data_IF_916340610586
#
_entry.id   IF_916340610586
#
_cell.length_a   1.000
_cell.length_b   1.000
_cell.length_c   1.000
_cell.angle_alpha   90.00
_cell.angle_beta   90.00
_cell.angle_gamma   90.00
#
_symmetry.space_group_name_H-M   'P 1'
#
loop_
_entity.id
_entity.type
_entity.pdbx_description
1 polymer ?
#
# COMPACT_ATOMS: atom_id res chain seq x y z
N UNK A 1 18.67 7.80 11.22
CA UNK A 1 17.58 6.50 11.83
C UNK A 1 16.38 7.17 11.55
N UNK A 2 15.64 6.38 11.44
CA UNK A 2 14.13 6.43 10.50
C UNK A 2 13.46 7.17 11.74
N UNK A 3 12.56 8.73 11.50
CA UNK A 3 11.83 8.76 13.01
C UNK A 3 10.18 7.72 12.90
N UNK A 4 10.05 6.78 12.09
CA UNK A 4 8.82 6.41 12.08
C UNK A 4 8.68 5.23 12.89
N UNK A 5 10.01 4.56 13.35
CA UNK A 5 9.65 3.65 14.61
C UNK A 5 9.43 4.22 15.93
N UNK A 6 10.40 5.54 16.43
CA UNK A 6 9.87 6.45 17.28
C UNK A 6 8.19 6.62 17.49
N UNK A 7 7.92 6.89 16.80
CA UNK A 7 6.20 7.94 16.11
C UNK A 7 5.20 5.87 16.74
N UNK A 8 6.09 5.15 15.81
CA UNK A 8 4.95 3.93 16.78
C UNK A 8 5.85 3.48 17.46
N UNK A 9 6.16 3.61 18.69
CA UNK A 9 6.65 2.88 19.56
C UNK A 9 7.49 1.55 19.32
N UNK A 10 7.70 1.40 18.14
CA UNK A 10 8.67 0.66 18.24
C UNK A 10 10.26 0.12 18.34
N UNK A 11 10.99 -0.71 18.54
CA UNK A 11 12.72 -1.22 18.83
C UNK A 11 13.03 -0.89 17.89
N UNK A 12 14.08 0.09 16.76
CA UNK A 12 14.43 -0.07 15.55
C UNK A 12 15.44 -1.17 15.78
N UNK A 13 16.16 -1.62 16.68
CA UNK A 13 17.14 -2.66 16.45
C UNK A 13 16.46 -4.12 16.15
N UNK A 14 14.85 -4.12 16.75
CA UNK A 14 14.24 -5.13 16.76
C UNK A 14 13.58 -5.18 15.23
N UNK A 15 13.09 -3.94 14.80
CA UNK A 15 12.89 -3.86 12.97
C UNK A 15 14.19 -4.10 12.14
N UNK A 16 14.92 -3.76 12.58
CA UNK A 16 15.71 -4.21 11.63
C UNK A 16 16.39 -5.71 11.34
N UNK A 17 16.44 -5.99 12.57
CA UNK A 17 16.96 -7.73 13.07
C UNK A 17 15.75 -8.51 12.13
N UNK A 18 14.78 -8.00 12.53
CA UNK A 18 13.38 -8.80 11.33
C UNK A 18 13.54 -8.73 10.29
N UNK A 19 13.29 -7.64 9.88
CA UNK A 19 13.78 -7.22 7.86
C UNK A 19 14.83 -7.85 7.51
N UNK A 20 15.77 -7.98 8.15
CA UNK A 20 16.86 -8.36 7.72
C UNK A 20 17.05 -10.08 7.79
N UNK A 21 16.41 -10.36 8.82
CA UNK A 21 15.92 -12.11 9.22
C UNK A 21 15.07 -12.44 8.01
N UNK A 22 13.96 -12.07 7.76
CA UNK A 22 12.71 -11.82 6.46
C UNK A 22 13.64 -12.30 5.01
N UNK A 23 14.76 -10.77 5.13
CA UNK A 23 15.10 -10.64 3.38
C UNK A 23 15.96 -11.91 3.84
N UNK A 24 16.78 -12.14 4.50
CA UNK A 24 17.82 -13.12 4.29
C UNK A 24 17.45 -14.75 4.31
N UNK A 25 15.97 -14.68 4.88
CA UNK A 25 15.76 -16.20 4.51
C UNK A 25 15.00 -16.68 3.09
N UNK A 26 14.49 -15.20 2.80
CA UNK A 26 14.07 -15.16 1.57
C UNK A 26 14.54 -15.01 0.14
N UNK A 27 16.04 -14.81 0.63
CA UNK A 27 17.11 -14.89 -0.63
C UNK A 27 17.22 -16.18 -0.64
N UNK A 28 18.21 -16.86 1.36
CA UNK A 28 17.98 -18.56 0.95
C UNK A 28 16.88 -18.90 0.39
N UNK A 29 15.96 -19.39 0.81
CA UNK A 29 14.87 -20.05 0.00
C UNK A 29 15.01 -19.85 -1.69
N UNK A 30 14.89 -18.84 -2.38
CA UNK A 30 14.85 -18.40 -3.54
C UNK A 30 15.79 -19.03 -4.69
N UNK A 31 17.17 -18.95 -3.53
CA UNK A 31 18.49 -19.53 -4.09
C UNK A 31 18.51 -21.02 -4.40
N UNK A 32 17.64 -21.88 -3.63
CA UNK A 32 17.48 -23.13 -3.78
C UNK A 32 16.35 -23.43 -4.33
N UNK A 33 15.92 -23.01 -5.87
CA UNK A 33 16.02 -23.54 -6.98
C UNK A 33 14.20 -24.33 -6.89
N UNK A 34 14.00 -24.30 -5.43
CA UNK A 34 12.83 -25.25 -5.37
C UNK A 34 11.38 -24.09 -5.38
N UNK A 35 10.59 -24.49 -6.85
CA UNK A 35 9.31 -23.72 -7.24
C UNK A 35 7.82 -24.13 -5.71
N UNK A 36 8.46 -25.19 -5.05
CA UNK A 36 7.17 -24.94 -3.61
C UNK A 36 7.72 -24.19 -2.60
N UNK A 37 8.87 -23.30 -3.35
CA UNK A 37 9.22 -22.64 -1.90
C UNK A 37 8.88 -21.06 -2.28
N UNK A 38 8.49 -21.08 -3.36
CA UNK A 38 8.64 -19.76 -3.67
C UNK A 38 7.24 -18.56 -2.84
N UNK A 39 6.29 -19.25 -2.38
CA UNK A 39 5.21 -18.65 -1.61
C UNK A 39 5.63 -18.17 0.09
N UNK A 40 6.71 -18.88 0.48
CA UNK A 40 7.38 -18.84 1.45
C UNK A 40 8.85 -17.71 1.47
N UNK A 41 8.97 -17.20 0.08
CA UNK A 41 10.21 -16.39 -0.54
C UNK A 41 9.15 -15.43 -0.59
N UNK A 42 8.18 -15.03 -1.31
CA UNK A 42 7.39 -13.96 -1.52
C UNK A 42 6.93 -13.21 0.02
N UNK A 43 6.46 -14.06 0.87
CA UNK A 43 6.04 -14.29 1.88
C UNK A 43 6.84 -12.98 2.73
N UNK A 44 8.07 -13.88 2.93
CA UNK A 44 9.01 -13.03 3.23
C UNK A 44 9.57 -12.11 2.61
N UNK A 45 9.80 -12.34 1.37
CA UNK A 45 9.86 -10.77 1.49
C UNK A 45 9.24 -9.61 1.54
N UNK A 46 8.06 -9.75 1.13
CA UNK A 46 6.82 -8.47 1.39
C UNK A 46 7.19 -8.40 3.03
N UNK A 47 7.15 -9.00 3.93
CA UNK A 47 7.13 -8.93 5.57
C UNK A 47 8.37 -7.96 5.93
N UNK A 48 9.62 -8.62 5.28
CA UNK A 48 10.39 -7.49 5.11
C UNK A 48 11.13 -6.01 4.82
N UNK A 49 9.88 -6.08 3.68
CA UNK A 49 9.65 -4.75 2.81
C UNK A 49 8.98 -4.24 3.79
N UNK A 50 7.79 -4.61 4.23
CA UNK A 50 7.31 -3.48 5.61
C UNK A 50 7.44 -3.13 6.42
N UNK A 51 8.71 -4.01 7.07
CA UNK A 51 9.87 -3.12 8.38
C UNK A 51 10.90 -2.34 7.76
N UNK A 52 11.46 -3.15 6.43
CA UNK A 52 11.74 -1.70 5.70
C UNK A 52 12.05 -0.61 5.28
N UNK A 53 9.88 -0.40 5.26
CA UNK A 53 9.30 0.59 5.28
C UNK A 53 9.31 1.34 6.03
N UNK A 54 9.32 1.31 7.64
CA UNK A 54 9.54 1.60 8.35
C UNK A 54 10.61 2.64 8.54
N UNK A 55 12.12 2.02 8.45
CA UNK A 55 13.38 2.34 8.62
C UNK A 55 14.02 3.01 7.79
N UNK A 56 13.29 2.34 6.31
CA UNK A 56 14.45 2.78 5.32
C UNK A 56 13.46 2.94 3.40
N UNK A 57 12.42 3.61 3.85
CA UNK A 57 10.55 3.21 2.73
C UNK A 57 11.71 3.01 1.06
N UNK A 58 12.70 3.78 0.67
CA UNK A 58 13.31 3.99 -0.64
C UNK A 58 13.79 2.24 -0.60
N UNK A 59 14.55 1.84 0.23
CA UNK A 59 15.20 0.43 0.15
C UNK A 59 14.04 -0.20 0.13
N UNK A 60 13.07 -0.43 0.68
CA UNK A 60 11.38 -1.37 0.68
C UNK A 60 10.85 -1.80 -0.76
N UNK A 61 11.55 -1.01 -1.69
CA UNK A 61 10.95 -0.76 -3.10
C UNK A 61 11.63 -1.72 -3.71
N UNK A 62 12.60 -2.52 -3.51
CA UNK A 62 13.28 -3.68 -4.03
C UNK A 62 12.84 -5.19 -3.58
N UNK A 63 12.16 -5.21 -2.14
CA UNK A 63 12.08 -6.19 -1.50
C UNK A 63 10.71 -6.23 -1.98
N UNK A 64 9.77 -4.83 -2.20
CA UNK A 64 8.03 -4.94 -2.59
C UNK A 64 8.56 -5.99 -4.15
N UNK A 65 9.47 -5.07 -5.01
CA UNK A 65 9.39 -5.55 -6.34
C UNK A 65 9.31 -6.94 -6.44
N UNK A 66 10.78 -7.49 -5.79
CA UNK A 66 10.79 -9.46 -5.30
C UNK A 66 9.65 -9.78 -5.14
N UNK A 67 8.68 -9.61 -4.35
CA UNK A 67 7.57 -10.10 -3.57
C UNK A 67 6.90 -10.10 -4.96
N UNK A 68 6.33 -9.04 -5.29
CA UNK A 68 5.55 -8.45 -6.49
C UNK A 68 5.74 -9.80 -7.64
N UNK A 69 7.18 -9.83 -8.06
CA UNK A 69 6.91 -10.96 -8.71
C UNK A 69 7.19 -12.30 -8.40
N UNK A 70 7.32 -12.74 -7.29
CA UNK A 70 7.13 -13.96 -6.89
C UNK A 70 5.74 -14.50 -6.68
N UNK A 71 4.78 -13.58 -6.33
CA UNK A 71 3.42 -13.67 -6.05
C UNK A 71 2.60 -13.56 -7.71
N UNK A 72 3.30 -13.11 -8.57
CA UNK A 72 2.65 -12.96 -9.89
C UNK A 72 2.88 -14.28 -10.48
N UNK A 73 4.48 -15.07 -10.49
CA UNK A 73 4.84 -16.44 -11.09
C UNK A 73 3.59 -17.45 -10.13
N UNK A 74 3.26 -17.63 -8.75
CA UNK A 74 1.91 -17.68 -8.30
C UNK A 74 0.86 -17.81 -8.16
N UNK A 75 0.71 -16.64 -9.53
CA UNK A 75 -1.06 -16.37 -9.86
C UNK A 75 -1.66 -15.65 -8.42
N UNK A 76 -0.95 -15.08 -7.44
CA UNK A 76 -1.95 -14.65 -6.63
C UNK A 76 -1.73 -13.13 -6.37
N UNK A 77 -3.29 -12.81 -6.47
CA UNK A 77 -3.37 -11.39 -6.62
C UNK A 77 -2.71 -10.07 -5.70
N UNK A 78 -2.58 -10.70 -4.98
CA UNK A 78 -1.41 -9.48 -4.24
C UNK A 78 -0.60 -9.21 -4.02
N UNK A 79 -0.07 -9.92 -5.83
CA UNK A 79 1.63 -8.90 -6.44
C UNK A 79 1.27 -7.86 -6.73
N UNK A 80 -0.40 -7.12 -7.59
CA UNK A 80 -0.32 -6.22 -7.63
C UNK A 80 -0.50 -4.95 -6.59
N UNK A 81 -0.75 -5.49 -5.20
CA UNK A 81 -0.37 -4.23 -4.32
C UNK A 81 1.09 -3.94 -3.92
N UNK A 82 1.65 -5.05 -3.99
CA UNK A 82 3.10 -5.41 -4.12
C UNK A 82 3.99 -4.22 -5.35
N UNK A 83 3.41 -4.53 -6.56
CA UNK A 83 3.87 -3.76 -7.58
C UNK A 83 3.72 -2.10 -7.16
N UNK A 84 2.65 -1.80 -6.34
CA UNK A 84 1.85 -0.35 -6.57
C UNK A 84 3.12 0.31 -5.60
N UNK A 85 3.70 -0.75 -4.33
CA UNK A 85 4.44 -0.23 -3.24
C UNK A 85 5.78 -0.69 -3.53
N UNK A 86 6.20 -1.17 -4.56
CA UNK A 86 7.19 -1.15 -5.73
C UNK A 86 8.04 0.03 -5.86
N UNK A 87 6.69 0.46 -6.75
CA UNK A 87 6.75 1.68 -7.59
C UNK A 87 7.32 1.36 -9.15
N UNK A 88 7.29 -0.18 -9.20
CA UNK A 88 7.68 -0.90 -10.56
C UNK A 88 6.76 -0.38 -11.24
N UNK A 89 7.12 -0.04 -12.77
CA UNK A 89 6.31 0.30 -13.57
C UNK A 89 6.49 -0.67 -14.92
N UNK A 90 7.29 -1.46 -14.47
CA UNK A 90 8.01 -2.65 -15.34
C UNK A 90 7.63 -3.62 -15.97
N UNK A 91 5.97 -4.06 -15.21
CA UNK A 91 4.97 -5.02 -15.18
C UNK A 91 4.13 -4.19 -16.36
N UNK A 92 4.49 -3.51 -17.24
CA UNK A 92 3.39 -2.25 -17.99
C UNK A 92 3.14 -2.89 -19.42
N UNK A 93 3.23 -4.70 -19.20
CA UNK A 93 3.23 -4.87 -20.93
C UNK A 93 2.48 -6.18 -20.72
N UNK A 94 1.51 -6.76 -19.86
CA UNK A 94 0.62 -8.03 -19.85
C UNK A 94 -0.83 -7.19 -19.18
N UNK A 95 -1.65 -6.93 -20.06
CA UNK A 95 -2.54 -7.23 -20.50
C UNK A 95 -3.37 -9.07 -20.48
N UNK A 96 -2.57 -9.16 -19.14
CA UNK A 96 -3.84 -10.36 -18.51
C UNK A 96 -5.02 -9.51 -18.24
N UNK A 97 -5.75 -9.33 -19.20
CA UNK A 97 -7.60 -8.85 -18.65
C UNK A 97 -7.54 -9.10 -17.19
N UNK A 98 -7.39 -7.56 -17.04
CA UNK A 98 -8.39 -7.20 -15.82
C UNK A 98 -9.48 -8.19 -15.35
N UNK A 99 -9.83 -9.03 -14.89
CA UNK A 99 -10.98 -10.20 -15.12
C UNK A 99 -11.96 -8.92 -14.85
N UNK A 100 -13.16 -8.15 -15.97
CA UNK A 100 -14.44 -7.24 -16.09
C UNK A 100 -14.76 -7.61 -14.59
N UNK A 101 -14.99 -9.08 -14.54
CA UNK A 101 -15.53 -9.99 -13.63
C UNK A 101 -15.36 -10.91 -13.06
N UNK A 102 -14.04 -10.23 -12.56
CA UNK A 102 -13.39 -11.66 -11.22
C UNK A 102 -14.80 -11.61 -10.36
N UNK A 103 -14.95 -13.30 -9.61
CA UNK A 103 -16.18 -13.48 -8.88
C UNK A 103 -15.36 -13.38 -7.00
N UNK A 104 -14.15 -13.26 -7.49
CA UNK A 104 -13.50 -12.71 -5.98
C UNK A 104 -13.34 -11.03 -5.97
N UNK A 105 -13.98 -10.76 -4.41
CA UNK A 105 -13.93 -9.13 -4.21
C UNK A 105 -12.56 -8.35 -4.04
N UNK A 106 -11.58 -9.69 -3.55
CA UNK A 106 -10.32 -9.48 -3.12
C UNK A 106 -9.23 -8.83 -4.36
N UNK A 107 -9.39 -9.97 -5.50
CA UNK A 107 -8.80 -9.69 -6.98
C UNK A 107 -9.62 -8.15 -7.37
N UNK A 108 -10.30 -8.22 -7.59
CA UNK A 108 -11.36 -7.23 -7.72
C UNK A 108 -11.07 -6.26 -7.47
N UNK A 109 -10.51 -6.10 -6.18
CA UNK A 109 -10.26 -5.07 -5.30
C UNK A 109 -8.95 -4.09 -6.05
N UNK A 110 -7.80 -5.48 -5.51
CA UNK A 110 -6.67 -4.83 -6.16
C UNK A 110 -6.51 -4.57 -7.66
N UNK A 111 -7.39 -5.12 -8.24
CA UNK A 111 -7.11 -4.67 -9.57
C UNK A 111 -7.88 -3.59 -10.15
N UNK A 112 -8.92 -3.14 -9.37
CA UNK A 112 -8.88 -1.46 -9.62
C UNK A 112 -8.67 -0.59 -8.83
N UNK A 113 -7.42 -0.88 -7.61
CA UNK A 113 -6.69 -0.01 -7.09
C UNK A 113 -5.37 0.03 -7.87
N UNK A 114 -5.11 -0.71 -8.77
CA UNK A 114 -3.44 -1.19 -10.00
C UNK A 114 -4.39 -0.25 -10.90
N UNK A 115 -5.77 -0.08 -11.69
CA UNK A 115 -5.80 0.70 -12.58
C UNK A 115 -5.91 2.34 -12.05
N UNK A 116 -6.20 2.07 -10.96
CA UNK A 116 -6.21 4.02 -10.44
C UNK A 116 -4.47 4.80 -10.84
N UNK A 117 -3.75 3.71 -10.11
CA UNK A 117 -2.18 3.71 -9.83
C UNK A 117 -2.09 4.13 -11.40
N UNK A 118 -2.68 2.98 -12.73
CA UNK A 118 -1.95 3.24 -13.94
C UNK A 118 -2.80 4.36 -14.97
N UNK A 119 -3.70 4.57 -14.77
CA UNK A 119 -4.76 5.69 -15.51
C UNK A 119 -4.70 7.22 -15.33
N UNK A 120 -3.59 7.01 -14.13
CA UNK A 120 -3.01 8.67 -14.13
C UNK A 120 -1.65 8.48 -14.57
N UNK A 121 -0.80 8.12 -15.25
CA UNK A 121 0.25 7.89 -16.23
C UNK A 121 -0.14 8.16 -17.68
N UNK A 122 -1.47 7.98 -18.12
CA UNK A 122 -1.96 8.14 -19.88
C UNK A 122 -2.52 9.45 -19.37
N UNK A 123 -1.76 10.50 -19.91
CA UNK A 123 -2.34 11.83 -19.96
C UNK A 123 -2.81 11.95 -21.31
N UNK A 124 -4.42 11.29 -21.57
CA UNK A 124 -4.96 11.38 -22.53
C UNK A 124 -6.25 10.69 -21.92
N UNK A 125 -7.76 11.77 -22.05
CA UNK A 125 -9.19 11.52 -22.28
C UNK A 125 -9.36 9.97 -22.12
N UNK A 126 -9.26 9.65 -20.78
CA UNK A 126 -9.81 8.26 -19.73
C UNK A 126 -11.10 8.78 -20.05
N UNK A 127 -12.49 9.24 -20.80
CA UNK A 127 -13.61 9.04 -20.39
C UNK A 127 -14.18 7.68 -19.89
N UNK A 128 -13.48 7.41 -18.35
CA UNK A 128 -14.70 6.83 -17.44
C UNK A 128 -15.87 7.44 -17.46
N UNK A 129 -16.94 7.06 -18.11
CA UNK A 129 -18.47 7.29 -17.68
C UNK A 129 -18.18 5.84 -17.09
N UNK A 130 -18.44 6.61 -15.09
CA UNK A 130 -19.27 5.21 -15.18
C UNK A 130 -20.33 4.88 -15.24
N UNK A 131 -20.03 4.26 -16.74
CA UNK A 131 -20.97 3.38 -17.35
C UNK A 131 -22.06 2.62 -16.03
N UNK A 132 -23.44 3.23 -16.13
CA UNK A 132 -24.38 2.66 -15.27
C UNK A 132 -23.90 2.30 -13.73
N UNK A 133 -24.01 3.26 -12.77
CA UNK A 133 -24.09 2.72 -11.20
C UNK A 133 -24.90 1.41 -11.00
N UNK A 134 -25.42 1.14 -11.82
CA UNK A 134 -26.70 -0.23 -11.97
C UNK A 134 -25.44 -1.91 -11.95
N UNK A 135 -24.24 -1.61 -12.33
CA UNK A 135 -23.81 -3.09 -12.55
C UNK A 135 -23.10 -3.87 -11.68
N UNK A 136 -22.96 -3.33 -10.66
CA UNK A 136 -22.47 -3.93 -8.90
C UNK A 136 -22.55 -2.44 -8.05
N UNK A 137 -23.20 -2.62 -7.35
CA UNK A 137 -22.50 -1.80 -5.65
C UNK A 137 -21.37 -2.50 -5.47
N UNK A 138 -20.28 -1.88 -5.24
CA UNK A 138 -19.23 -2.98 -5.00
C UNK A 138 -19.46 -2.80 -3.13
N UNK A 139 -20.06 -3.64 -2.82
CA UNK A 139 -20.65 -3.99 -0.84
C UNK A 139 -19.72 -4.72 -0.11
N UNK A 140 -18.44 -4.70 -0.63
CA UNK A 140 -17.52 -5.61 0.47
C UNK A 140 -17.17 -4.46 0.48
N UNK A 141 -15.65 -5.43 1.72
CA UNK A 141 -14.59 -4.95 2.84
C UNK A 141 -12.92 -5.14 2.19
N UNK A 142 -12.28 -4.15 2.46
CA UNK A 142 -11.10 -4.64 1.82
C UNK A 142 -10.09 -5.07 2.85
N UNK A 143 -9.76 -6.41 2.22
CA UNK A 143 -9.33 -7.58 2.49
C UNK A 143 -8.52 -7.43 3.72
N UNK A 144 -8.16 -7.60 5.12
CA UNK A 144 -7.22 -6.98 5.98
C UNK A 144 -7.43 -5.85 6.81
N UNK A 145 -8.06 -4.55 6.18
CA UNK A 145 -8.48 -3.87 6.81
C UNK A 145 -10.11 -3.55 7.17
N UNK A 146 -10.87 -4.48 7.03
CA UNK A 146 -12.24 -4.31 6.79
C UNK A 146 -13.33 -3.19 6.97
N UNK A 147 -12.13 -1.72 6.03
CA UNK A 147 -13.10 -0.75 5.68
C UNK A 147 -14.07 -0.84 4.84
N UNK A 148 -15.16 0.04 4.42
CA UNK A 148 -15.90 -0.59 3.10
C UNK A 148 -14.75 0.33 1.70
N UNK A 149 -15.09 -1.03 1.05
CA UNK A 149 -14.81 -0.54 -0.44
C UNK A 149 -15.17 0.81 -1.24
N UNK A 150 -16.26 1.10 -1.07
CA UNK A 150 -16.99 1.95 -1.60
C UNK A 150 -16.32 3.67 -0.61
N UNK A 151 -15.88 3.37 0.40
CA UNK A 151 -15.43 4.79 0.63
C UNK A 151 -13.65 4.93 0.12
N UNK A 152 -13.35 3.91 -0.11
CA UNK A 152 -11.64 3.81 -0.65
C UNK A 152 -11.95 3.78 -2.19
N UNK A 153 -13.30 3.89 -2.77
CA UNK A 153 -13.50 4.17 -4.31
C UNK A 153 -13.71 5.63 -4.48
N UNK A 154 -14.18 6.39 -3.63
CA UNK A 154 -14.99 7.79 -3.37
C UNK A 154 -13.72 8.62 -3.22
N UNK A 155 -12.87 8.07 -1.85
CA UNK A 155 -11.39 9.08 -2.21
C UNK A 155 -10.81 9.09 -3.10
N UNK A 156 -10.58 7.79 -3.89
CA UNK A 156 -9.62 7.89 -5.26
C UNK A 156 -10.55 8.59 -6.33
N UNK A 157 -11.68 8.64 -6.09
CA UNK A 157 -12.26 9.19 -7.18
C UNK A 157 -12.73 10.98 -6.92
N UNK A 158 -12.58 11.19 -5.43
CA UNK A 158 -12.22 12.78 -5.20
C UNK A 158 -10.75 13.38 -5.24
N UNK A 159 -9.83 12.06 -5.68
CA UNK A 159 -8.73 13.29 -5.23
C UNK A 159 -8.46 13.02 -7.07
N UNK A 160 -9.17 12.69 -8.10
CA UNK A 160 -9.16 12.93 -9.31
C UNK A 160 -9.34 13.96 -9.79
N UNK A 161 -10.90 14.47 -9.17
CA UNK A 161 -12.08 15.83 -9.66
C UNK A 161 -10.99 16.62 -8.91
N UNK A 162 -10.33 16.66 -7.62
CA UNK A 162 -9.64 17.78 -6.78
C UNK A 162 -8.21 18.40 -7.86
N UNK A 163 -7.93 17.18 -8.61
CA UNK A 163 -6.78 17.89 -9.48
C UNK A 163 -7.20 18.71 -10.78
N UNK A 164 -8.63 18.61 -11.10
CA UNK A 164 -9.61 19.33 -12.40
C UNK A 164 -10.04 21.00 -11.61
N UNK A 165 -10.49 21.10 -10.59
CA UNK A 165 -10.94 21.88 -9.63
C UNK A 165 -9.85 22.57 -9.21
N UNK A 166 -8.46 22.30 -9.26
CA UNK A 166 -7.67 23.09 -8.18
C UNK A 166 -8.13 23.22 -6.56
N UNK A 167 -8.96 22.68 -6.03
CA UNK A 167 -10.27 22.61 -5.02
C UNK A 167 -9.61 21.11 -4.29
N UNK A 168 -9.29 21.34 -2.84
CA UNK A 168 -9.24 20.38 -1.86
C UNK A 168 -10.19 19.73 -1.45
N UNK A 169 -11.37 19.68 -2.13
CA UNK A 169 -12.30 18.66 -1.87
C UNK A 169 -11.72 17.22 -1.83
N UNK A 170 -11.78 16.26 -1.68
CA UNK A 170 -11.32 14.75 -1.33
C UNK A 170 -10.59 14.80 0.06
N UNK A 171 -9.80 15.80 -0.14
CA UNK A 171 -8.95 15.66 1.69
C UNK A 171 -9.65 15.27 2.75
N UNK A 172 -10.92 16.08 2.95
CA UNK A 172 -11.89 15.65 4.28
C UNK A 172 -12.26 14.00 4.04
N UNK A 173 -12.48 13.17 3.12
CA UNK A 173 -12.59 12.04 3.04
C UNK A 173 -11.53 11.06 3.13
N UNK A 174 -10.80 11.57 2.42
CA UNK A 174 -8.85 11.09 2.88
C UNK A 174 -8.84 11.05 4.12
N UNK A 175 -8.85 12.52 4.89
CA UNK A 175 -8.09 12.58 6.38
C UNK A 175 -9.17 11.15 7.16
N UNK A 176 -10.59 10.96 6.71
CA UNK A 176 -11.12 10.33 7.43
C UNK A 176 -10.80 8.95 7.42
N UNK A 177 -10.19 8.45 5.92
CA UNK A 177 -9.98 7.02 5.59
C UNK A 177 -8.59 6.55 6.24
N UNK A 178 -7.50 7.69 6.59
CA UNK A 178 -6.47 8.08 6.95
C UNK A 178 -6.48 7.58 8.63
N UNK A 179 -7.48 8.57 9.25
CA UNK A 179 -7.87 8.02 10.81
C UNK A 179 -7.84 6.82 10.83
N UNK A 180 -9.03 5.89 9.77
CA UNK A 180 -9.68 4.59 9.72
C UNK A 180 -8.34 3.58 9.77
N UNK A 181 -7.28 3.76 8.83
CA UNK A 181 -6.27 3.20 8.68
C UNK A 181 -5.32 3.04 10.07
N UNK A 182 -4.90 4.49 10.51
CA UNK A 182 -4.27 4.65 11.74
C UNK A 182 -5.26 3.78 13.03
N UNK A 183 -6.59 3.79 13.20
CA UNK A 183 -7.25 3.61 14.41
C UNK A 183 -6.41 1.47 14.29
N UNK A 184 -6.65 0.81 13.04
CA UNK A 184 -5.97 -0.51 13.20
C UNK A 184 -4.73 -0.61 13.43
N UNK A 185 -4.12 0.47 13.09
CA UNK A 185 -2.52 0.06 13.62
C UNK A 185 -2.56 0.15 15.21
N UNK A 186 -3.40 0.98 15.38
CA UNK A 186 -3.43 1.28 17.74
C UNK A 186 -4.06 -0.03 17.57
N UNK A 187 -4.76 -0.88 16.97
CA UNK A 187 -5.24 -1.72 17.88
C UNK A 187 -4.53 -2.96 17.28
N UNK A 188 -3.50 -3.18 16.34
CA UNK A 188 -2.54 -4.54 16.33
C UNK A 188 -1.65 -3.77 17.50
N UNK A 189 -1.36 -2.54 18.03
CA UNK A 189 -0.46 -2.53 18.84
C UNK A 189 -0.69 -2.78 20.39
N UNK A 190 -2.25 -2.24 20.52
CA UNK A 190 -3.29 -2.72 21.59
C UNK A 190 -2.97 -3.98 22.41
N UNK A 191 -3.02 -4.78 21.29
CA UNK A 191 -3.08 -6.29 21.42
C UNK A 191 -1.18 -7.08 21.65
N UNK A 192 -0.42 -5.70 22.04
CA UNK A 192 0.80 -5.95 22.47
C UNK A 192 1.03 -6.93 23.93
N UNK A 193 -0.14 -7.27 24.66
CA UNK A 193 0.16 -8.73 25.49
C UNK A 193 -0.29 -9.67 25.10
N UNK A 194 -0.87 -10.08 24.07
CA UNK A 194 -1.04 -11.35 23.65
C UNK A 194 0.17 -11.93 22.38
N UNK A 195 1.26 -10.82 21.93
CA UNK A 195 2.12 -10.71 20.95
C UNK A 195 3.11 -11.28 21.56
N UNK A 196 3.70 -10.23 22.56
CA UNK A 196 5.34 -10.68 23.48
C UNK A 196 4.90 -12.17 23.88
N UNK A 197 3.68 -12.08 23.79
CA UNK A 197 3.53 -14.58 24.64
C UNK A 197 3.58 -15.22 23.52
N UNK A 198 4.02 -14.84 22.55
CA UNK A 198 3.78 -15.59 21.29
C UNK A 198 4.76 -16.00 20.02
N UNK A 199 5.69 -15.22 20.84
CA UNK A 199 7.05 -14.94 19.75
C UNK A 199 6.87 -14.76 18.54
N UNK A 200 5.76 -14.40 18.28
CA UNK A 200 5.43 -13.62 17.15
C UNK A 200 5.98 -12.31 16.55
N UNK A 201 6.39 -11.67 15.82
CA UNK A 201 6.72 -10.31 15.65
C UNK A 201 5.16 -9.60 14.74
N UNK A 202 4.78 -8.08 15.33
CA UNK A 202 3.71 -7.66 14.44
C UNK A 202 4.01 -7.03 13.26
N UNK A 203 3.47 -7.38 12.35
CA UNK A 203 3.14 -6.84 11.02
C UNK A 203 2.88 -5.28 11.00
N UNK A 204 3.66 -4.52 10.78
CA UNK A 204 3.44 -2.89 11.30
C UNK A 204 2.24 -2.14 10.96
N UNK A 205 1.84 -2.58 9.58
CA UNK A 205 0.36 -2.32 8.74
C UNK A 205 -0.12 -3.28 7.64
N UNK A 206 -1.09 -3.45 7.82
CA UNK A 206 -1.34 -3.84 5.96
C UNK A 206 -0.88 -3.12 5.10
N UNK A 207 -0.51 -4.01 4.00
CA UNK A 207 0.22 -3.66 2.78
C UNK A 207 -0.73 -3.09 1.60
N UNK A 208 -2.16 -3.57 1.93
CA UNK A 208 -3.11 -2.87 1.03
C UNK A 208 -3.11 -1.48 1.43
N UNK A 209 -3.30 -1.39 3.28
CA UNK A 209 -2.94 0.56 3.47
C UNK A 209 -1.67 1.09 2.49
N UNK A 210 -1.13 0.77 2.80
CA UNK A 210 0.29 1.48 1.84
C UNK A 210 -0.34 1.70 0.51
N UNK A 211 -0.55 0.63 -0.03
CA UNK A 211 -1.16 0.55 -1.37
C UNK A 211 -2.19 1.63 -1.83
N UNK A 212 -3.03 1.59 -1.54
CA UNK A 212 -3.92 3.04 -1.34
C UNK A 212 -3.56 4.36 -0.83
N UNK A 213 -2.70 4.41 0.05
CA UNK A 213 -1.66 6.22 0.15
C UNK A 213 -1.52 6.30 -0.86
N UNK A 214 -0.44 5.30 -1.23
CA UNK A 214 0.24 5.68 -2.13
C UNK A 214 -0.09 6.19 -3.46
N UNK A 215 -1.45 5.66 -3.76
CA UNK A 215 -2.27 5.84 -4.87
C UNK A 215 -2.85 6.92 -5.01
N UNK A 216 -3.83 7.52 -3.94
CA UNK A 216 -4.43 8.90 -3.64
C UNK A 216 -2.88 9.76 -3.49
N UNK A 217 -1.80 9.81 -2.41
CA UNK A 217 -0.88 10.46 -2.29
C UNK A 217 -0.64 11.08 -3.82
N UNK A 218 -0.04 10.21 -4.63
CA UNK A 218 1.21 10.28 -6.16
C UNK A 218 -0.01 10.87 -6.59
N UNK A 219 -1.13 11.00 -6.73
CA UNK A 219 -2.55 12.17 -7.52
C UNK A 219 -2.44 12.96 -7.46
N UNK A 220 -2.51 13.79 -5.97
CA UNK A 220 -1.92 15.20 -5.27
C UNK A 220 -0.91 15.73 -5.66
N UNK A 221 0.10 15.18 -5.27
CA UNK A 221 1.25 15.49 -5.64
C UNK A 221 2.09 16.25 -6.81
N UNK A 222 1.29 15.47 -7.87
CA UNK A 222 0.73 16.63 -9.52
C UNK A 222 0.77 17.91 -9.18
N UNK A 223 -0.18 18.77 -8.53
CA UNK A 223 -0.67 19.66 -8.10
C UNK A 223 -0.73 20.57 -7.16
N UNK A 224 -0.06 19.78 -6.26
CA UNK A 224 0.04 20.42 -4.93
C UNK A 224 1.41 19.91 -4.54
N UNK A 225 1.67 20.51 -3.63
CA UNK A 225 3.11 20.21 -2.81
C UNK A 225 2.49 19.50 -1.50
N UNK A 226 3.83 18.06 -1.53
CA UNK A 226 3.15 17.33 0.21
C UNK A 226 3.50 18.47 1.46
N UNK A 227 3.75 19.63 1.77
CA UNK A 227 3.83 20.64 2.94
C UNK A 227 2.33 20.80 2.53
N UNK A 228 1.63 21.53 1.52
CA UNK A 228 0.44 21.72 1.80
C UNK A 228 -0.64 20.87 1.77
N UNK A 229 -0.46 19.75 1.39
CA UNK A 229 -1.53 18.43 1.80
C UNK A 229 -1.44 18.04 3.28
N UNK A 230 -0.23 18.29 3.70
CA UNK A 230 -0.29 18.35 5.47
C UNK A 230 -0.43 18.85 6.15
N UNK A 231 -0.33 20.17 5.59
CA UNK A 231 -1.19 21.70 6.32
C UNK A 231 -2.17 21.77 6.39
N UNK A 232 -3.32 20.88 5.28
CA UNK A 232 -4.52 20.53 5.21
C UNK A 232 -4.82 19.67 5.91
N UNK A 233 -4.40 18.69 6.48
CA UNK A 233 -4.61 17.16 6.87
C UNK A 233 -4.43 17.42 8.77
N UNK A 234 -4.01 18.78 9.13
CA UNK A 234 -3.45 19.10 10.39
C UNK A 234 -4.33 18.36 11.63
N UNK A 235 -5.72 18.15 11.20
CA UNK A 235 -6.65 17.32 12.08
C UNK A 235 -5.98 15.59 12.57
N UNK A 236 -5.17 15.37 11.81
CA UNK A 236 -4.11 14.33 12.10
C UNK A 236 -3.56 14.23 13.31
N UNK A 237 -3.29 13.28 14.14
CA UNK A 237 -2.10 12.93 14.83
C UNK A 237 -0.53 12.44 14.28
N UNK A 238 0.15 12.37 14.97
CA UNK A 238 1.41 11.77 14.51
C UNK A 238 1.33 10.46 14.18
N UNK A 239 0.44 9.39 14.59
CA UNK A 239 0.82 8.36 14.24
C UNK A 239 -0.07 7.73 12.89
N UNK A 240 -1.58 8.41 13.27
CA UNK A 240 -2.24 8.64 11.49
C UNK A 240 -1.12 8.89 10.16
N UNK A 241 -0.30 10.06 11.08
CA UNK A 241 0.60 10.71 9.45
C UNK A 241 1.74 9.37 9.19
N UNK A 242 1.84 8.58 9.98
CA UNK A 242 3.01 7.94 9.41
C UNK A 242 3.23 7.13 8.15
N UNK A 243 2.01 6.58 8.03
CA UNK A 243 1.47 6.15 6.53
C UNK A 243 1.91 6.71 5.56
N UNK A 244 1.26 8.09 5.81
CA UNK A 244 1.45 9.46 4.68
C UNK A 244 2.94 9.30 4.57
N UNK A 245 3.39 9.23 5.22
CA UNK A 245 5.28 9.80 5.26
C UNK A 245 5.74 8.51 4.39
N UNK A 246 5.18 7.43 5.29
CA UNK A 246 6.36 6.59 4.21
C UNK A 246 5.97 6.11 2.86
N UNK A 247 4.55 6.56 2.37
CA UNK A 247 3.94 6.75 1.35
C UNK A 247 4.77 7.47 0.40
N UNK A 248 5.09 8.78 1.14
CA UNK A 248 5.59 10.02 0.25
C UNK A 248 7.06 9.83 -0.22
N UNK A 249 8.30 9.01 1.18
CA UNK A 249 9.38 8.69 1.40
C UNK A 249 9.65 7.72 0.01
N UNK A 250 8.40 6.86 0.03
CA UNK A 250 8.85 5.59 -1.25
C UNK A 250 8.79 6.25 -2.62
N UNK A 251 7.78 7.25 -2.78
CA UNK A 251 7.45 8.14 -4.50
C UNK A 251 8.30 9.10 -4.50
N UNK A 252 9.24 9.26 -3.45
CA UNK A 252 10.81 9.85 -3.79
C UNK A 252 11.59 8.91 -4.51
N UNK A 253 12.48 9.89 -5.36
CA UNK A 253 13.70 8.99 -5.81
C UNK A 253 14.50 8.86 -5.00
N UNK A 254 15.21 7.77 -5.33
CA UNK A 254 16.48 7.11 -4.17
C UNK A 254 17.57 8.34 -4.12
N UNK A 255 18.01 9.05 -3.34
CA UNK A 255 18.64 10.33 -2.99
C UNK A 255 20.06 8.99 -2.56
N UNK A 256 21.22 8.80 -4.39
CA UNK A 256 22.05 8.38 -3.93
C UNK A 256 23.70 8.86 -3.35
#
# INVERSE_FOLDING_TARGET
>A
MSRYTEILNLNTDDVSNIADAYTGYAEALSERAETQKLPFAASCWLIGALYKAILAPQQARDLFARSSEAYRQLGMPIWRLCSICAQNNSDRIYSEEIPLNSYDDEDSFYANLQRFDYSQKIEGEFNYTWGNENERPYSGRVPGLNIPYSLVLQVLNDTRYGVYTNKFSGLDSFSNLLERLGELTELYQSDEYHWENLEGAIVPFEPAALAIVIVALKTWLRVQSYDMILSRLNKLDQQQTVLLNIAHDILQPNKG
#
